data_IF_665911211449
#
_entry.id   IF_665911211449
#
_cell.length_a   1.000
_cell.length_b   1.000
_cell.length_c   1.000
_cell.angle_alpha   90.00
_cell.angle_beta   90.00
_cell.angle_gamma   90.00
#
_symmetry.space_group_name_H-M   'P 1'
#
loop_
_entity.id
_entity.type
_entity.pdbx_description
1 polymer ?
#
# COMPACT_ATOMS: atom_id res chain seq x y z
N UNK A 1 -7.15 13.09 -21.94
CA UNK A 1 -7.71 12.49 -20.66
C UNK A 1 -7.32 11.47 -20.21
N UNK A 2 -6.52 11.57 -19.52
CA UNK A 2 -5.74 10.44 -18.65
C UNK A 2 -6.54 9.00 -18.52
N UNK A 3 -6.20 7.91 -18.19
CA UNK A 3 -6.93 6.64 -17.64
C UNK A 3 -6.53 6.85 -16.31
N UNK A 4 -7.22 6.69 -15.62
CA UNK A 4 -6.75 6.60 -14.10
C UNK A 4 -6.04 5.12 -13.67
N UNK A 5 -4.61 5.58 -13.90
CA UNK A 5 -4.06 4.40 -13.35
C UNK A 5 -4.05 3.81 -12.13
N UNK A 6 -4.67 2.83 -11.62
CA UNK A 6 -5.21 2.15 -10.65
C UNK A 6 -4.04 2.35 -9.35
N UNK A 7 -4.29 1.85 -8.66
CA UNK A 7 -3.08 1.27 -7.25
C UNK A 7 -3.03 -0.17 -7.18
N UNK A 8 -3.99 -0.39 -6.72
CA UNK A 8 -3.54 -2.02 -6.24
C UNK A 8 -3.85 -2.89 -7.92
N UNK A 9 -4.15 -2.75 -9.18
CA UNK A 9 -4.24 -3.47 -10.00
C UNK A 9 -5.41 -3.99 -9.73
N UNK A 10 -6.45 -4.37 -8.85
CA UNK A 10 -7.72 -4.47 -8.76
C UNK A 10 -8.74 -3.68 -8.68
N UNK A 11 -9.87 -3.83 -9.56
CA UNK A 11 -10.23 -3.02 -9.94
C UNK A 11 -11.89 -2.38 -9.01
N UNK A 12 -12.18 -3.46 -8.53
CA UNK A 12 -13.02 -3.19 -7.28
C UNK A 12 -12.59 -1.97 -5.90
N UNK A 13 -10.90 -2.18 -5.59
CA UNK A 13 -10.40 -1.65 -5.05
C UNK A 13 -10.31 0.11 -5.46
N UNK A 14 -9.42 0.20 -6.62
CA UNK A 14 -8.97 1.24 -7.29
C UNK A 14 -10.59 1.97 -7.73
N UNK A 15 -11.64 1.32 -7.92
CA UNK A 15 -12.85 2.37 -8.10
C UNK A 15 -13.21 2.87 -6.90
N UNK A 16 -13.06 2.05 -5.66
CA UNK A 16 -13.43 2.34 -4.10
C UNK A 16 -12.54 3.97 -3.94
N UNK A 17 -11.33 3.63 -4.62
CA UNK A 17 -10.05 4.75 -4.24
C UNK A 17 -10.23 6.21 -5.13
N UNK A 18 -10.84 5.72 -6.21
CA UNK A 18 -11.05 7.14 -7.33
C UNK A 18 -12.06 8.31 -6.60
N UNK A 19 -12.11 9.06 -6.53
CA UNK A 19 -10.89 10.25 -7.58
C UNK A 19 -9.86 10.08 -6.97
N UNK A 20 -8.37 9.76 -7.66
CA UNK A 20 -7.30 9.90 -6.50
C UNK A 20 -5.99 10.74 -7.54
N UNK A 21 -6.21 11.68 -6.75
CA UNK A 21 -5.39 12.59 -7.19
C UNK A 21 -3.68 12.32 -6.56
N UNK A 22 -2.95 12.67 -7.36
CA UNK A 22 -1.66 12.48 -7.42
C UNK A 22 -1.04 13.01 -5.98
N UNK A 23 -0.16 12.93 -4.98
CA UNK A 23 0.14 13.33 -3.85
C UNK A 23 -0.94 13.27 -2.91
N UNK A 24 -1.71 12.15 -2.62
CA UNK A 24 -2.54 11.59 -1.75
C UNK A 24 -2.03 10.44 -1.18
N UNK A 25 -1.98 10.43 0.15
CA UNK A 25 -1.21 9.64 0.93
C UNK A 25 -2.63 8.27 1.00
N UNK A 26 -2.80 7.51 0.91
CA UNK A 26 -3.47 6.11 0.61
C UNK A 26 -2.99 5.26 1.85
N UNK A 27 -3.97 4.87 2.59
CA UNK A 27 -3.63 3.53 3.91
C UNK A 27 -5.01 2.40 3.38
N UNK A 28 -4.03 1.48 3.07
CA UNK A 28 -4.56 0.14 3.43
C UNK A 28 -4.29 -0.44 5.33
N UNK A 29 -5.56 -0.60 5.80
CA UNK A 29 -4.69 -1.39 7.13
C UNK A 29 -5.96 -2.57 7.98
N UNK A 30 -5.86 -3.00 8.42
CA UNK A 30 -6.98 -4.02 8.74
C UNK A 30 -6.33 -5.67 9.42
N UNK A 31 -7.26 -6.71 8.71
CA UNK A 31 -6.33 -8.08 8.11
C UNK A 31 -5.00 -7.89 7.82
N UNK A 32 -4.34 -8.67 8.66
CA UNK A 32 -2.84 -8.52 7.79
C UNK A 32 -2.70 -9.21 6.75
N UNK A 33 -3.57 -10.52 6.10
CA UNK A 33 -3.13 -11.36 5.01
C UNK A 33 -3.83 -10.30 3.94
N UNK A 34 -4.61 -9.82 4.23
CA UNK A 34 -5.13 -9.04 2.92
C UNK A 34 -3.99 -7.80 3.12
N UNK A 35 -3.81 -7.29 4.02
CA UNK A 35 -3.07 -6.01 3.83
C UNK A 35 -1.48 -6.23 3.10
N UNK A 36 -1.26 -7.75 3.67
CA UNK A 36 0.33 -8.33 2.97
C UNK A 36 -0.36 -8.43 1.15
N UNK A 37 -1.40 -8.86 1.19
CA UNK A 37 -1.67 -9.22 0.04
C UNK A 37 -1.65 -8.04 -0.88
N UNK A 38 -2.39 -6.81 -0.64
CA UNK A 38 -2.54 -5.56 -1.58
C UNK A 38 -1.42 -4.84 -1.42
N UNK A 39 -0.28 -5.20 -0.16
CA UNK A 39 1.08 -4.59 -0.51
C UNK A 39 2.03 -4.99 -1.77
N UNK A 40 1.44 -6.49 -1.92
CA UNK A 40 2.34 -7.44 -2.95
C UNK A 40 1.56 -6.97 -4.66
N UNK A 41 0.56 -6.95 -4.11
CA UNK A 41 0.00 -6.24 -5.90
C UNK A 41 0.45 -4.63 -5.91
N UNK A 42 0.25 -3.93 -4.96
CA UNK A 42 0.35 -2.54 -5.23
C UNK A 42 1.92 -2.48 -5.90
N UNK A 43 2.84 -3.18 -5.31
CA UNK A 43 4.35 -3.36 -5.52
C UNK A 43 4.52 -3.37 -6.74
N UNK A 44 3.77 -4.79 -7.33
CA UNK A 44 4.02 -5.29 -8.58
C UNK A 44 3.04 -4.70 -10.19
N UNK A 45 1.92 -4.16 -10.03
CA UNK A 45 0.83 -3.58 -10.67
C UNK A 45 1.93 -2.11 -10.93
N UNK A 46 2.34 -0.96 -10.40
CA UNK A 46 2.83 -0.37 -10.26
C UNK A 46 4.07 0.05 -10.92
N UNK A 47 5.14 -1.18 -10.72
CA UNK A 47 6.68 -1.17 -11.35
C UNK A 47 6.47 -1.31 -12.55
N UNK A 48 5.04 -1.51 -13.37
CA UNK A 48 5.15 -1.62 -15.11
C UNK A 48 5.54 -0.26 -15.15
N UNK A 49 5.07 0.67 -14.44
CA UNK A 49 5.16 1.87 -15.53
C UNK A 49 5.73 3.21 -14.54
N UNK A 50 6.50 2.53 -13.12
CA UNK A 50 7.11 3.75 -12.73
C UNK A 50 7.65 3.08 -11.66
N UNK A 51 9.48 3.61 -11.07
CA UNK A 51 9.85 2.90 -9.71
C UNK A 51 9.08 2.85 -8.56
N UNK A 52 9.41 1.62 -8.09
CA UNK A 52 8.58 1.37 -6.33
C UNK A 52 9.67 1.43 -5.55
N UNK A 53 9.38 2.37 -4.40
CA UNK A 53 10.52 1.80 -3.41
C UNK A 53 9.00 0.96 -2.06
N UNK A 54 9.61 0.09 -2.01
CA UNK A 54 9.12 -0.86 -1.23
C UNK A 54 9.97 -0.45 0.43
N UNK A 55 9.10 0.01 1.21
CA UNK A 55 9.70 0.19 2.74
C UNK A 55 9.01 -0.63 4.32
N UNK A 56 9.45 -1.94 4.47
CA UNK A 56 9.05 -2.82 4.97
C UNK A 56 9.92 -2.50 6.43
N UNK A 57 8.64 -2.27 7.35
CA UNK A 57 9.43 -2.08 9.17
C UNK A 57 8.94 -3.18 10.04
N UNK A 58 9.60 -4.10 9.91
CA UNK A 58 9.14 -5.50 10.46
C UNK A 58 10.53 -6.12 10.45
N UNK A 59 10.96 -6.74 11.50
CA UNK A 59 12.43 -7.43 11.77
C UNK A 59 11.82 -9.33 10.57
N UNK A 60 10.86 -9.85 10.75
CA UNK A 60 10.64 -11.07 9.85
C UNK A 60 9.00 -10.71 9.11
N UNK A 61 9.29 -11.43 8.50
CA UNK A 61 7.88 -11.05 7.00
C UNK A 61 8.14 -10.27 6.08
N UNK A 62 6.86 -9.90 5.62
CA UNK A 62 6.49 -8.54 5.17
C UNK A 62 6.92 -8.75 3.32
N UNK A 63 7.62 -9.15 2.93
CA UNK A 63 7.76 -9.52 1.95
C UNK A 63 8.16 -11.12 1.58
N UNK A 64 6.97 -11.41 0.63
CA UNK A 64 6.80 -13.13 -0.17
C UNK A 64 6.80 -12.81 -1.22
N UNK A 65 8.71 -13.20 -1.90
CA UNK A 65 9.15 -12.98 -2.93
C UNK A 65 8.77 -14.38 -4.27
N UNK A 66 7.95 -14.96 -3.78
CA UNK A 66 7.17 -16.40 -4.44
C UNK A 66 6.11 -15.52 -4.83
N UNK A 67 5.21 -14.84 -3.93
CA UNK A 67 4.26 -14.12 -4.35
C UNK A 67 4.31 -13.26 -5.34
N UNK A 68 5.08 -11.61 -4.70
CA UNK A 68 5.78 -11.17 -5.81
C UNK A 68 5.75 -11.34 -7.16
N UNK A 69 6.74 -12.04 -7.53
CA UNK A 69 6.94 -12.98 -8.74
C UNK A 69 5.92 -13.76 -9.30
N UNK A 70 5.06 -14.04 -8.73
CA UNK A 70 3.84 -14.72 -9.22
C UNK A 70 2.60 -13.20 -9.69
N UNK A 71 3.13 -12.10 -9.31
CA UNK A 71 1.73 -10.98 -9.50
C UNK A 71 2.77 -10.51 -10.14
N UNK A 72 4.07 -10.34 -10.32
CA UNK A 72 4.84 -10.15 -11.73
C UNK A 72 4.91 -10.26 -13.08
N UNK A 73 4.59 -11.82 -12.73
CA UNK A 73 4.07 -12.30 -14.15
C UNK A 73 3.03 -12.40 -14.79
N UNK A 74 2.25 -11.79 -13.71
CA UNK A 74 0.46 -11.66 -14.28
C UNK A 74 0.03 -10.18 -14.73
N UNK A 75 1.04 -9.43 -14.01
CA UNK A 75 0.98 -7.75 -14.21
C UNK A 75 2.26 -7.45 -15.87
N UNK A 76 3.28 -8.35 -15.90
CA UNK A 76 3.90 -8.01 -16.65
C UNK A 76 5.25 -6.82 -15.54
N UNK A 77 4.95 -6.65 -14.65
CA UNK A 77 6.03 -6.00 -14.12
C UNK A 77 7.65 -5.86 -14.17
N UNK A 78 8.35 -5.19 -14.16
CA UNK A 78 9.60 -5.13 -13.98
C UNK A 78 10.13 -5.18 -12.25
N UNK A 79 10.63 -6.35 -12.02
CA UNK A 79 11.27 -6.32 -11.09
C UNK A 79 12.15 -5.64 -10.84
N UNK A 80 13.36 -4.78 -11.89
CA UNK A 80 14.21 -4.06 -11.51
C UNK A 80 13.55 -2.88 -11.19
N UNK A 81 12.66 -2.07 -11.20
CA UNK A 81 11.84 -1.42 -11.02
C UNK A 81 11.40 -1.18 -9.38
N UNK A 82 11.71 -2.14 -8.58
CA UNK A 82 11.13 -2.76 -7.31
C UNK A 82 12.13 -2.74 -6.26
N UNK A 83 12.70 -1.35 -6.06
CA UNK A 83 13.47 -1.11 -4.50
C UNK A 83 13.03 -1.55 -3.33
N UNK A 84 13.54 -2.11 -2.55
CA UNK A 84 13.08 -2.61 -1.45
C UNK A 84 14.14 -2.30 -0.14
N UNK A 85 13.34 -1.92 1.02
CA UNK A 85 14.79 -1.20 1.93
C UNK A 85 13.83 -2.00 3.21
N UNK A 86 14.70 -2.91 4.17
CA UNK A 86 13.80 -2.77 5.92
C UNK A 86 14.64 -2.16 6.52
N UNK A 87 13.24 -1.81 7.62
CA UNK A 87 14.10 -0.71 8.72
C UNK A 87 14.03 -2.15 10.19
N UNK A 88 14.79 -2.24 10.89
CA UNK A 88 14.99 -2.80 11.94
C UNK A 88 14.30 -2.04 13.32
N UNK A 89 15.13 -1.27 13.20
CA UNK A 89 14.69 0.37 14.44
C UNK A 89 13.86 1.47 13.72
N UNK A 90 13.44 1.98 14.68
CA UNK A 90 12.94 3.93 14.45
C UNK A 90 14.08 4.61 13.18
N UNK A 91 15.20 4.64 14.43
CA UNK A 91 16.26 5.13 13.40
C UNK A 91 16.82 4.90 12.31
N UNK A 92 16.52 3.52 11.62
CA UNK A 92 16.85 3.24 10.12
C UNK A 92 15.65 3.65 9.16
N UNK A 93 14.36 3.36 9.75
CA UNK A 93 13.26 4.16 8.80
C UNK A 93 13.40 5.71 8.82
N UNK A 94 13.86 6.26 10.02
CA UNK A 94 13.77 7.38 9.60
C UNK A 94 14.92 7.99 8.67
N UNK A 95 16.33 7.47 8.43
CA UNK A 95 17.13 7.32 7.69
C UNK A 95 17.03 6.96 6.04
N UNK A 96 16.22 5.95 6.05
CA UNK A 96 15.50 5.40 4.18
C UNK A 96 14.50 6.52 4.31
N UNK A 97 13.60 7.12 5.01
CA UNK A 97 12.49 7.83 4.42
C UNK A 97 13.21 9.32 4.40
N UNK A 98 14.44 10.17 5.04
CA UNK A 98 15.60 11.08 4.62
C UNK A 98 15.94 10.96 3.15
N UNK A 99 16.55 9.71 2.59
CA UNK A 99 17.06 9.49 1.57
C UNK A 99 16.06 9.36 0.44
N UNK A 100 15.24 8.75 0.56
CA UNK A 100 13.63 8.81 0.04
C UNK A 100 13.39 10.33 -0.85
N UNK A 101 13.09 11.18 0.09
CA UNK A 101 12.88 12.25 0.06
C UNK A 101 13.01 13.44 -1.23
N UNK A 102 14.36 13.09 -1.52
CA UNK A 102 14.58 13.88 -3.38
C UNK A 102 14.36 12.98 -4.17
N UNK A 103 13.94 11.72 -4.61
CA UNK A 103 13.31 11.33 -4.97
C UNK A 103 11.97 11.81 -5.47
N UNK A 104 11.42 12.20 -6.78
CA UNK A 104 10.22 12.44 -7.49
C UNK A 104 9.67 11.56 -8.31
N UNK A 105 8.39 11.48 -8.15
CA UNK A 105 7.47 10.56 -9.49
C UNK A 105 7.42 9.19 -9.24
N UNK A 106 7.87 8.96 -8.07
CA UNK A 106 8.15 7.09 -7.45
C UNK A 106 6.91 6.99 -7.10
N UNK A 107 6.49 5.54 -7.10
CA UNK A 107 5.42 5.58 -5.78
C UNK A 107 6.24 5.03 -4.73
N UNK A 108 6.03 4.87 -3.17
CA UNK A 108 6.33 4.75 -2.21
C UNK A 108 5.37 3.67 -0.74
N UNK A 109 5.99 2.42 -1.22
CA UNK A 109 4.55 1.53 -0.09
C UNK A 109 5.33 1.21 0.97
N UNK A 110 4.82 1.92 2.07
CA UNK A 110 5.74 1.84 3.31
C UNK A 110 4.47 0.70 4.40
N UNK A 111 5.17 -0.52 4.69
CA UNK A 111 4.32 -1.40 5.27
C UNK A 111 4.86 -1.57 7.05
N UNK A 112 3.71 -1.51 7.33
CA UNK A 112 3.83 -0.71 9.23
C UNK A 112 4.97 0.25 9.07
N UNK A 113 4.47 1.23 9.19
CA UNK A 113 5.23 2.65 9.25
C UNK A 113 5.50 2.62 10.83
N UNK A 114 4.82 2.17 11.60
CA UNK A 114 4.71 2.60 13.31
C UNK A 114 5.37 1.28 14.31
N UNK A 115 5.22 -0.05 13.67
CA UNK A 115 5.51 -1.45 14.40
C UNK A 115 6.54 -1.04 15.74
N UNK A 116 7.58 -0.21 15.20
CA UNK A 116 8.43 -0.19 16.27
C UNK A 116 8.05 1.12 17.58
N UNK A 117 6.89 1.61 17.51
CA UNK A 117 6.62 2.47 18.32
C UNK A 117 6.49 1.99 19.81
N UNK A 118 6.84 2.65 20.87
CA UNK A 118 7.14 2.23 22.56
C UNK A 118 5.66 2.35 22.66
N UNK A 119 4.78 1.85 23.06
CA UNK A 119 3.43 1.91 24.21
C UNK A 119 3.39 3.07 25.23
N UNK A 120 4.50 3.79 25.33
CA UNK A 120 4.53 4.91 25.70
C UNK A 120 3.90 6.23 25.31
N UNK A 121 3.04 6.46 26.02
CA UNK A 121 2.91 8.20 25.57
C UNK A 121 3.63 9.74 25.32
N UNK A 122 4.77 9.18 26.43
CA UNK A 122 5.78 10.42 26.49
C UNK A 122 6.68 9.62 24.75
N UNK A 123 6.90 9.20 24.61
CA UNK A 123 7.50 8.53 23.12
C UNK A 123 6.72 8.90 21.82
N UNK A 124 5.27 9.29 21.79
CA UNK A 124 4.23 9.88 20.82
C UNK A 124 5.36 10.80 19.63
N UNK A 125 6.20 11.45 20.17
CA UNK A 125 6.97 12.77 19.15
C UNK A 125 7.36 11.62 18.20
N UNK A 126 7.88 10.38 18.75
CA UNK A 126 8.37 9.83 17.50
C UNK A 126 7.56 9.44 16.11
N UNK A 127 6.11 9.04 16.81
CA UNK A 127 5.19 8.91 15.58
C UNK A 127 4.79 10.37 14.84
N UNK A 128 5.01 11.28 14.94
CA UNK A 128 4.94 12.58 14.56
C UNK A 128 5.86 12.65 13.81
N UNK A 129 7.64 12.79 13.89
CA UNK A 129 8.79 12.63 12.97
C UNK A 129 8.15 11.85 11.73
N UNK A 130 7.69 10.50 11.82
CA UNK A 130 7.53 9.89 10.81
C UNK A 130 6.26 9.98 10.29
N UNK A 131 5.03 10.83 10.75
CA UNK A 131 4.17 11.44 9.98
C UNK A 131 4.36 12.32 9.18
N UNK A 132 5.54 13.05 9.72
CA UNK A 132 6.15 14.46 8.90
C UNK A 132 6.79 13.99 7.86
N UNK A 133 7.34 12.90 7.99
CA UNK A 133 8.12 12.63 6.62
C UNK A 133 7.80 11.81 5.60
N UNK A 134 6.59 10.89 5.87
CA UNK A 134 5.89 10.50 4.87
C UNK A 134 4.66 11.60 4.71
N UNK A 135 4.72 12.78 5.21
CA UNK A 135 3.97 13.77 4.60
C UNK A 135 4.81 14.57 3.66
N UNK A 136 6.10 14.52 3.78
CA UNK A 136 7.21 15.13 3.12
C UNK A 136 7.50 14.41 1.88
N UNK A 137 7.63 13.21 1.69
CA UNK A 137 7.22 12.29 0.52
C UNK A 137 6.42 12.14 -0.78
N UNK A 138 5.27 12.72 0.25
CA UNK A 138 4.16 12.75 -0.67
C UNK A 138 3.65 13.80 -1.18
N UNK A 139 4.72 14.93 -1.38
CA UNK A 139 4.68 16.23 -2.18
C UNK A 139 5.17 16.09 -3.28
N UNK A 140 6.34 14.86 -3.33
CA UNK A 140 6.49 14.76 -4.67
C UNK A 140 6.19 13.57 -5.40
N UNK A 141 5.98 12.55 -4.66
CA UNK A 141 5.73 10.82 -5.06
C UNK A 141 4.05 10.29 -4.70
N UNK A 142 3.55 9.64 -5.06
CA UNK A 142 2.54 8.64 -4.50
C UNK A 142 3.01 8.07 -3.30
N UNK A 143 2.35 8.18 -2.35
CA UNK A 143 2.52 7.18 -0.84
C UNK A 143 1.23 6.16 -0.89
N UNK A 144 1.44 4.94 -0.44
CA UNK A 144 1.18 4.20 0.11
C UNK A 144 0.97 3.45 1.34
N UNK A 145 0.27 3.10 2.67
CA UNK A 145 0.86 2.87 3.77
C UNK A 145 0.23 1.56 3.79
N UNK A 146 0.62 0.93 4.43
CA UNK A 146 0.05 -0.64 4.70
C UNK A 146 0.06 -1.14 6.40
N UNK A 147 -0.65 -0.71 6.97
CA UNK A 147 -0.82 -0.59 8.35
C UNK A 147 -1.55 -2.01 9.11
N UNK A 148 -1.46 -1.36 10.47
CA UNK A 148 -2.42 -3.00 11.67
C UNK A 148 -3.19 -1.86 12.20
N UNK A 149 -4.27 -2.30 12.51
CA UNK A 149 -5.27 -1.61 13.60
C UNK A 149 -4.27 -1.15 14.99
N UNK A 150 -4.86 0.27 15.50
CA UNK A 150 -4.44 0.39 16.50
C UNK A 150 -4.36 -0.11 17.55
N UNK A 151 -2.88 0.05 18.53
CA UNK A 151 -3.37 -1.44 20.02
C UNK A 151 -4.51 -0.46 20.57
N UNK A 152 -4.57 0.75 20.19
CA UNK A 152 -5.28 1.57 21.26
C UNK A 152 -6.89 1.03 21.37
N UNK A 153 -7.33 0.91 19.93
CA UNK A 153 -8.68 0.57 19.64
C UNK A 153 -9.08 0.07 18.06
N UNK A 154 -10.33 -0.96 17.95
CA UNK A 154 -10.43 -1.69 16.90
C UNK A 154 -10.93 -1.20 15.55
N UNK A 155 -10.59 0.39 15.36
CA UNK A 155 -11.45 1.04 14.80
C UNK A 155 -10.52 1.56 13.38
N UNK A 156 -9.23 2.52 14.21
CA UNK A 156 -8.35 3.00 13.60
C UNK A 156 -7.19 2.19 13.22
N UNK A 157 -6.34 2.87 12.22
CA UNK A 157 -4.87 2.52 12.10
C UNK A 157 -4.10 3.06 13.12
N UNK A 158 -2.79 2.13 13.21
CA UNK A 158 -2.06 3.07 14.00
C UNK A 158 -1.34 4.44 13.96
N UNK A 159 -0.09 5.09 14.28
CA UNK A 159 -0.06 6.37 14.06
C UNK A 159 -0.15 7.49 14.24
N UNK A 160 -1.76 7.18 15.30
CA UNK A 160 -2.75 9.10 15.97
C UNK A 160 -3.16 9.47 15.09
N UNK A 161 -3.73 10.93 15.72
CA UNK A 161 -4.19 11.73 15.44
C UNK A 161 -3.73 11.99 14.19
N UNK A 162 -2.71 12.63 14.53
CA UNK A 162 -1.95 13.57 13.36
C UNK A 162 -1.75 12.87 12.05
N UNK A 163 -1.12 11.48 11.98
CA UNK A 163 -0.86 10.66 11.19
C UNK A 163 -2.45 10.76 10.44
N UNK A 164 -3.69 10.63 10.82
CA UNK A 164 -4.98 10.21 10.39
C UNK A 164 -5.23 11.92 9.64
N UNK A 165 -4.56 12.59 10.12
CA UNK A 165 -4.86 13.89 9.35
C UNK A 165 -4.54 14.19 8.00
N UNK A 166 -3.52 14.11 8.05
CA UNK A 166 -2.30 13.40 6.94
C UNK A 166 -3.24 13.02 5.69
N UNK A 167 -3.19 11.54 6.48
CA UNK A 167 -4.19 10.43 5.31
C UNK A 167 -4.81 10.82 4.64
N UNK A 168 -5.17 11.12 3.38
CA UNK A 168 -6.43 11.38 2.82
C UNK A 168 -7.60 10.08 1.97
N UNK A 169 -6.61 9.30 1.98
CA UNK A 169 -7.41 8.01 1.68
C UNK A 169 -7.10 6.74 2.87
N UNK A 170 -8.55 6.07 3.32
CA UNK A 170 -8.25 5.07 4.48
C UNK A 170 -8.92 4.23 4.35
N UNK A 171 -8.70 2.63 3.98
CA UNK A 171 -9.65 1.84 3.73
C UNK A 171 -9.32 0.66 4.65
N UNK A 172 -10.36 0.38 5.26
CA UNK A 172 -10.60 -0.97 6.10
C UNK A 172 -10.29 -2.23 5.41
N UNK A 173 -9.58 -3.23 5.59
CA UNK A 173 -9.67 -4.61 4.97
C UNK A 173 -10.18 -5.48 6.26
N UNK A 174 -11.09 -6.22 5.92
CA UNK A 174 -11.07 -7.35 6.62
C UNK A 174 -11.92 -8.42 5.90
N UNK A 175 -11.56 -10.12 6.78
CA UNK A 175 -12.25 -11.21 5.93
C UNK A 175 -13.30 -11.66 6.97
N UNK A 176 -14.59 -11.82 6.36
CA UNK A 176 -15.63 -13.23 7.01
C UNK A 176 -15.99 -14.39 6.02
N UNK A 177 -15.50 -15.50 6.62
CA UNK A 177 -15.89 -16.60 5.88
C UNK A 177 -14.51 -16.48 4.65
N UNK A 178 -15.48 -16.96 3.46
CA UNK A 178 -14.72 -17.01 1.84
C UNK A 178 -14.62 -15.23 1.37
N UNK A 179 -15.14 -14.12 2.43
CA UNK A 179 -15.85 -12.90 1.63
C UNK A 179 -14.29 -11.63 2.17
N UNK A 180 -13.72 -10.79 1.63
CA UNK A 180 -13.10 -9.75 1.56
C UNK A 180 -14.17 -8.24 1.66
N UNK A 181 -13.98 -7.76 2.67
CA UNK A 181 -14.43 -6.44 2.52
C UNK A 181 -13.46 -5.42 2.86
N UNK A 182 -13.50 -4.61 2.02
CA UNK A 182 -12.91 -2.85 1.81
C UNK A 182 -14.09 -2.04 1.75
N UNK A 183 -13.96 -1.12 3.37
CA UNK A 183 -14.36 -0.29 3.91
C UNK A 183 -13.35 0.86 3.58
N UNK A 184 -14.06 1.88 3.07
CA UNK A 184 -13.88 3.23 2.91
C UNK A 184 -13.94 4.11 4.11
N UNK A 185 -13.05 4.10 5.27
CA UNK A 185 -13.10 5.00 6.10
C UNK A 185 -13.35 6.38 6.24
N UNK A 186 -12.16 6.94 5.17
CA UNK A 186 -12.02 8.04 4.85
C UNK A 186 -11.66 8.49 3.50
N UNK A 187 -11.80 9.66 2.88
CA UNK A 187 -11.82 10.40 1.72
C UNK A 187 -11.62 11.60 1.38
N UNK A 188 -11.11 12.07 1.08
CA UNK A 188 -11.20 13.92 1.30
C UNK A 188 -12.09 14.54 -0.22
N UNK A 189 -12.29 13.46 -1.11
CA UNK A 189 -13.24 13.72 -2.12
C UNK A 189 -14.64 13.00 -2.15
N UNK A 190 -15.07 12.77 -1.22
CA UNK A 190 -16.25 10.98 -1.44
C UNK A 190 -16.47 11.14 0.12
N UNK A 191 -17.99 10.81 0.38
CA UNK A 191 -18.33 10.54 1.52
C UNK A 191 -17.62 9.12 1.59
N UNK A 192 -17.45 9.32 3.57
CA UNK A 192 -16.93 7.49 3.64
C UNK A 192 -18.05 6.75 3.98
N UNK A 193 -17.97 5.76 4.01
CA UNK A 193 -18.74 4.40 4.47
C UNK A 193 -19.19 3.71 2.93
N UNK A 194 -18.60 3.94 1.69
CA UNK A 194 -18.83 2.60 0.96
C UNK A 194 -17.98 1.58 0.98
N UNK A 195 -18.51 0.59 0.84
CA UNK A 195 -17.72 -0.69 1.23
C UNK A 195 -18.26 -1.58 -0.04
N UNK A 196 -16.96 -2.05 -0.20
CA UNK A 196 -17.01 -3.22 -1.48
C UNK A 196 -16.77 -4.96 -0.87
N UNK A 197 -17.07 -5.64 -1.39
CA UNK A 197 -17.23 -6.81 -0.92
C UNK A 197 -17.05 -7.92 -2.09
N UNK A 198 -16.23 -8.37 -1.82
CA UNK A 198 -15.81 -9.35 -3.05
C UNK A 198 -14.77 -10.90 -2.17
N UNK A 199 -15.28 -12.16 -2.90
CA UNK A 199 -14.85 -13.08 -2.81
C UNK A 199 -13.15 -13.38 -2.34
N UNK A 200 -12.86 -13.69 -1.42
CA UNK A 200 -11.09 -14.07 -1.63
C UNK A 200 -10.72 -15.05 -2.41
N UNK A 201 -11.37 -15.93 -3.37
CA UNK A 201 -10.89 -16.35 -4.50
C UNK A 201 -10.71 -15.54 -5.57
N UNK A 202 -11.12 -14.32 -5.56
CA UNK A 202 -10.70 -13.72 -6.50
C UNK A 202 -9.34 -12.66 -5.94
N UNK A 203 -8.96 -12.92 -5.68
CA UNK A 203 -7.52 -12.23 -5.03
C UNK A 203 -6.66 -13.52 -5.92
N UNK A 204 -7.03 -14.46 -5.79
CA UNK A 204 -6.22 -15.85 -6.62
C UNK A 204 -6.67 -16.19 -8.49
N UNK A 205 -7.85 -15.59 -8.23
CA UNK A 205 -7.83 -16.02 -10.26
C UNK A 205 -8.05 -14.53 -10.78
N UNK A 206 -7.42 -12.63 -10.29
CA UNK A 206 -7.35 -11.91 -10.71
C UNK A 206 -6.04 -11.89 -11.73
N UNK A 207 -5.25 -13.80 -11.27
CA UNK A 207 -4.11 -14.27 -11.67
C UNK A 207 -4.72 -14.36 -13.09
N UNK A 208 -5.58 -14.70 -13.73
CA UNK A 208 -6.21 -14.76 -14.89
C UNK A 208 -6.49 -14.02 -15.84
N UNK A 209 -6.84 -12.29 -15.22
CA UNK A 209 -7.68 -11.74 -16.79
C UNK A 209 -6.60 -11.35 -17.85
N UNK A 210 -5.52 -11.44 -17.37
CA UNK A 210 -3.90 -11.11 -18.10
C UNK A 210 -3.34 -12.53 -19.18
N UNK A 211 -4.04 -13.39 -19.30
CA UNK A 211 -3.40 -14.57 -20.02
C UNK A 211 -3.07 -13.99 -21.29
N UNK A 212 -2.18 -13.74 -21.95
CA UNK A 212 -2.14 -13.36 -23.31
C UNK A 212 -2.42 -14.78 -23.85
N UNK A 213 -3.13 -15.21 -25.08
CA UNK A 213 -3.37 -16.08 -25.93
C UNK A 213 -2.05 -16.44 -26.07
N UNK A 214 -1.77 -17.34 -26.27
CA UNK A 214 -0.49 -18.37 -26.98
C UNK A 214 -0.03 -17.69 -28.05
N UNK A 215 -1.06 -17.79 -29.13
CA UNK A 215 -0.91 -16.48 -30.49
C UNK A 215 -0.55 -14.85 -29.98
N UNK A 216 -0.79 -14.42 -29.15
CA UNK A 216 -0.15 -12.91 -28.44
C UNK A 216 1.30 -13.03 -28.32
N UNK A 217 1.52 -14.92 -27.57
CA UNK A 217 2.57 -14.53 -27.09
C UNK A 217 3.74 -14.56 -28.41
N UNK A 218 3.32 -15.61 -29.75
CA UNK A 218 4.37 -15.49 -30.96
C UNK A 218 4.56 -14.62 -31.22
N UNK A 219 3.52 -13.61 -31.48
CA UNK A 219 3.51 -11.96 -32.14
C UNK A 219 4.83 -11.26 -31.77
N UNK A 220 5.10 -11.36 -30.15
CA UNK A 220 6.05 -10.22 -29.40
C UNK A 220 7.24 -11.02 -29.03
N UNK A 221 7.81 -12.20 -30.09
CA UNK A 221 8.92 -12.71 -30.52
C UNK A 221 9.32 -12.35 -31.97
#
# INVERSE_FOLDING_TARGET
>A
MGVSIGITGFELIDELLTPLPNNWIIEFYGDEFLVNYFFHTTLAFNSLWRRVYAVIVREYGGLDPGLLAKLCRIYGCTLTNIMVARAFRIEDLVNILKNTIDSSGNLIAILYPYSYLPNNPSSYWKATLITGLIHSLSSRNQVVLFNTVSKFGNYMSEGGSMHHHIVKIMVKLWRRRDLCYAKLVKHSGKAGNSTRIFRLKLLETAIQRNSKTLLEWIRTV
#
